data_IF_628001121197
#
_entry.id   IF_628001121197
#
_cell.length_a   1.000
_cell.length_b   1.000
_cell.length_c   1.000
_cell.angle_alpha   90.00
_cell.angle_beta   90.00
_cell.angle_gamma   90.00
#
_symmetry.space_group_name_H-M   'P 1'
#
loop_
_entity.id
_entity.type
_entity.pdbx_description
1 polymer ?
#
# COMPACT_ATOMS: atom_id res chain seq x y z
N UNK A 1 10.61 -6.71 24.52
CA UNK A 1 9.54 -6.94 23.64
C UNK A 1 9.02 -5.42 22.69
N UNK A 2 8.53 -4.84 23.84
CA UNK A 2 7.50 -3.55 23.23
C UNK A 2 9.12 -2.51 22.94
N UNK A 3 10.09 -2.73 24.22
CA UNK A 3 11.36 -1.80 23.79
C UNK A 3 12.12 -1.61 22.66
N UNK A 4 11.98 -3.03 21.64
CA UNK A 4 12.25 -3.17 20.44
C UNK A 4 11.29 -2.42 19.42
N UNK A 5 10.13 -2.60 19.27
CA UNK A 5 8.72 -2.26 18.80
C UNK A 5 9.17 -0.63 18.69
N UNK A 6 9.28 -0.09 20.17
CA UNK A 6 9.53 1.92 20.48
C UNK A 6 10.93 2.06 19.73
N UNK A 7 11.84 1.48 19.66
CA UNK A 7 13.43 1.79 19.07
C UNK A 7 12.86 1.81 17.82
N UNK A 8 12.64 0.77 17.03
CA UNK A 8 12.32 0.65 15.53
C UNK A 8 11.23 1.92 15.16
N UNK A 9 10.42 2.05 15.89
CA UNK A 9 9.40 3.08 15.23
C UNK A 9 9.75 4.53 15.59
N UNK A 10 10.63 4.68 16.58
CA UNK A 10 11.00 6.07 16.63
C UNK A 10 12.28 6.15 15.38
N UNK A 11 12.99 5.23 15.27
CA UNK A 11 13.83 5.22 13.59
C UNK A 11 12.96 5.66 12.50
N UNK A 12 11.77 4.79 11.94
CA UNK A 12 11.10 5.39 10.83
C UNK A 12 10.59 6.62 11.64
N UNK A 13 10.15 6.88 12.50
CA UNK A 13 9.61 8.89 12.68
C UNK A 13 10.20 9.42 12.45
N UNK A 14 11.66 9.14 12.96
CA UNK A 14 12.61 10.79 12.62
C UNK A 14 13.16 10.50 11.07
N UNK A 15 12.94 9.58 10.00
CA UNK A 15 13.27 8.98 9.02
C UNK A 15 12.88 10.12 7.71
N UNK A 16 13.33 11.42 7.45
CA UNK A 16 12.58 11.62 6.10
C UNK A 16 12.36 11.14 5.26
N UNK A 17 13.32 10.64 4.55
CA UNK A 17 12.95 9.80 3.48
C UNK A 17 11.62 8.48 3.89
N UNK A 18 11.25 8.33 4.92
CA UNK A 18 10.45 7.67 5.07
C UNK A 18 8.97 8.35 4.64
N UNK A 19 8.89 9.48 5.29
CA UNK A 19 7.67 10.02 5.14
C UNK A 19 7.48 10.63 3.63
N UNK A 20 8.81 10.89 3.57
CA UNK A 20 8.35 11.60 1.30
C UNK A 20 8.59 10.56 1.35
N UNK A 21 8.71 8.99 0.99
CA UNK A 21 8.28 7.51 0.34
C UNK A 21 6.50 7.32 0.10
N UNK A 22 6.20 7.49 1.97
CA UNK A 22 5.04 7.16 2.27
C UNK A 22 4.02 8.60 1.78
N UNK A 23 4.60 9.50 1.20
CA UNK A 23 3.76 10.70 0.85
C UNK A 23 3.56 10.29 -0.89
N UNK A 24 4.66 9.88 -1.08
CA UNK A 24 5.11 9.31 -2.69
C UNK A 24 3.75 8.19 -3.12
N UNK A 25 3.96 7.18 -2.02
CA UNK A 25 2.81 6.07 -2.21
C UNK A 25 1.34 6.62 -1.73
N UNK A 26 1.27 7.40 -0.81
CA UNK A 26 -0.09 7.78 -0.70
C UNK A 26 -0.81 8.69 -1.57
N UNK A 27 -0.01 9.72 -3.22
CA UNK A 27 0.07 10.23 -3.98
C UNK A 27 -0.24 9.48 -5.33
N UNK A 28 0.53 7.77 -5.38
CA UNK A 28 0.71 7.46 -6.47
C UNK A 28 -0.30 6.54 -6.91
N UNK A 29 -1.20 5.55 -5.94
CA UNK A 29 -1.89 4.76 -5.56
C UNK A 29 -3.20 5.67 -5.89
N UNK A 30 -3.63 6.39 -5.64
CA UNK A 30 -5.09 7.06 -6.10
C UNK A 30 -4.77 8.17 -7.40
N UNK A 31 -3.66 8.60 -7.93
CA UNK A 31 -3.27 9.09 -9.22
C UNK A 31 -3.12 8.32 -10.17
N UNK A 32 -2.73 6.76 -9.80
CA UNK A 32 -3.17 5.79 -11.09
C UNK A 32 -4.29 5.61 -11.03
N UNK A 33 -4.83 5.29 -10.23
CA UNK A 33 -6.11 4.80 -10.09
C UNK A 33 -7.13 5.61 -10.71
N UNK A 34 -7.01 6.41 -10.37
CA UNK A 34 -7.75 7.89 -11.49
C UNK A 34 -7.71 8.12 -12.43
N UNK A 35 -5.73 7.92 -12.87
CA UNK A 35 -5.41 8.05 -14.56
C UNK A 35 -6.65 6.78 -15.29
N UNK A 36 -5.87 5.78 -14.49
CA UNK A 36 -6.41 4.45 -15.60
C UNK A 36 -8.60 4.36 -15.36
N UNK A 37 -8.99 5.18 -14.68
CA UNK A 37 -10.32 5.64 -14.51
C UNK A 37 -10.68 6.41 -15.52
N UNK A 38 -10.19 7.07 -15.53
CA UNK A 38 -10.54 8.33 -16.76
C UNK A 38 -10.09 7.74 -18.22
N UNK A 39 -8.72 7.41 -18.52
CA UNK A 39 -8.18 6.98 -19.80
C UNK A 39 -8.57 5.67 -20.30
N UNK A 40 -8.98 4.63 -19.01
CA UNK A 40 -8.78 3.50 -19.47
C UNK A 40 -11.00 3.08 -19.22
N UNK A 41 -11.33 3.93 -18.88
CA UNK A 41 -13.02 3.63 -18.48
C UNK A 41 -14.18 4.80 -19.24
N UNK A 42 -13.99 5.88 -18.33
CA UNK A 42 -14.74 7.07 -18.86
C UNK A 42 -14.46 7.57 -19.68
N UNK A 43 -13.53 7.00 -20.18
CA UNK A 43 -13.25 8.41 -21.93
C UNK A 43 -13.26 7.47 -23.34
N UNK A 44 -13.50 5.87 -22.70
CA UNK A 44 -13.57 4.65 -23.23
C UNK A 44 -15.21 4.37 -23.57
N UNK A 45 -15.73 4.81 -22.79
CA UNK A 45 -17.22 4.79 -22.79
C UNK A 45 -17.94 5.53 -23.68
N UNK A 46 -17.10 7.00 -24.06
CA UNK A 46 -18.01 7.48 -25.04
C UNK A 46 -17.81 6.90 -26.48
N UNK A 47 -16.75 6.03 -26.45
CA UNK A 47 -16.25 5.43 -27.93
C UNK A 47 -17.85 4.98 -28.75
N UNK A 48 -18.31 4.77 -29.86
CA UNK A 48 -19.26 4.69 -30.04
C UNK A 48 -19.29 2.69 -30.59
N UNK A 49 -17.85 2.38 -30.29
CA UNK A 49 -17.47 0.99 -30.61
C UNK A 49 -17.16 0.22 -29.56
N UNK A 50 -16.79 0.76 -28.58
CA UNK A 50 -16.30 0.25 -27.59
C UNK A 50 -16.75 0.98 -25.73
N UNK A 51 -18.17 1.61 -26.15
CA UNK A 51 -19.01 2.33 -24.67
C UNK A 51 -19.84 0.99 -24.46
N UNK A 52 -20.45 0.55 -25.41
CA UNK A 52 -21.97 -0.35 -25.50
C UNK A 52 -21.28 -1.80 -25.14
N UNK A 53 -20.20 -1.86 -25.26
CA UNK A 53 -19.95 -3.53 -24.39
C UNK A 53 -18.98 -2.78 -23.08
N UNK A 54 -18.48 -1.92 -22.88
CA UNK A 54 -17.74 -1.35 -21.84
C UNK A 54 -19.15 -1.30 -20.69
N UNK A 55 -20.20 -0.94 -20.90
CA UNK A 55 -21.70 -0.56 -20.15
C UNK A 55 -22.55 -2.16 -20.07
N UNK A 56 -22.13 -3.20 -20.52
CA UNK A 56 -22.42 -4.52 -20.36
C UNK A 56 -21.48 -5.34 -19.68
N UNK A 57 -20.33 -4.09 -19.14
CA UNK A 57 -19.11 -5.47 -18.18
C UNK A 57 -19.82 -4.54 -16.37
N UNK A 58 -19.78 -5.10 -15.24
CA UNK A 58 -19.33 -4.67 -14.31
C UNK A 58 -18.52 -3.53 -13.69
N UNK A 59 -18.61 -2.44 -13.35
CA UNK A 59 -17.59 -1.07 -13.52
C UNK A 59 -17.22 -1.52 -12.34
N UNK A 60 -15.91 -1.91 -12.77
CA UNK A 60 -14.31 -2.07 -12.32
C UNK A 60 -13.96 -1.11 -10.73
N UNK A 61 -14.93 0.24 -11.18
CA UNK A 61 -14.43 1.55 -10.18
C UNK A 61 -15.65 1.10 -9.03
N UNK A 62 -16.54 0.67 -8.89
CA UNK A 62 -18.15 0.59 -8.04
C UNK A 62 -17.76 -0.77 -7.04
N UNK A 63 -18.44 -0.33 -6.00
CA UNK A 63 -18.34 -1.70 -4.71
C UNK A 63 -19.25 -2.80 -5.65
N UNK A 64 -18.74 -3.98 -5.83
CA UNK A 64 -17.51 -4.47 -5.20
C UNK A 64 -16.07 -4.68 -5.62
N UNK A 65 -16.09 -4.42 -7.04
CA UNK A 65 -15.16 -4.57 -7.70
C UNK A 65 -13.72 -3.38 -7.36
N UNK A 66 -14.27 -2.53 -6.61
CA UNK A 66 -12.98 -1.67 -7.29
C UNK A 66 -12.13 -2.00 -6.03
N UNK A 67 -12.54 -2.44 -4.87
CA UNK A 67 -11.43 -3.54 -4.46
C UNK A 67 -10.37 -4.05 -4.93
N UNK A 68 -10.56 -5.19 -5.52
CA UNK A 68 -9.96 -6.06 -6.72
C UNK A 68 -9.15 -5.04 -7.80
N UNK A 69 -9.59 -4.30 -8.06
CA UNK A 69 -9.52 -3.02 -9.52
C UNK A 69 -7.83 -2.69 -8.85
N UNK A 70 -8.60 -1.54 -7.33
CA UNK A 70 -7.57 -0.67 -7.30
C UNK A 70 -6.48 -1.69 -6.23
N UNK A 71 -6.60 -2.50 -5.87
CA UNK A 71 -5.21 -3.77 -5.23
C UNK A 71 -4.36 -3.86 -6.78
N UNK A 72 -4.59 -4.25 -7.46
CA UNK A 72 -4.14 -4.74 -8.66
C UNK A 72 -3.32 -3.69 -9.05
N UNK A 73 -3.99 -2.68 -9.55
CA UNK A 73 -3.14 -1.09 -9.75
C UNK A 73 -2.03 -0.88 -8.94
N UNK A 74 -2.24 -0.94 -8.06
CA UNK A 74 -1.42 -0.33 -6.70
C UNK A 74 -0.25 -1.22 -6.14
N UNK A 75 -0.63 -2.78 -6.75
CA UNK A 75 0.12 -3.74 -6.56
C UNK A 75 1.76 -3.45 -7.91
N UNK A 76 1.82 -3.06 -8.82
CA UNK A 76 2.46 -2.45 -9.33
C UNK A 76 3.34 -1.80 -9.22
N UNK A 77 2.90 -0.90 -7.89
CA UNK A 77 3.91 0.01 -7.35
C UNK A 77 4.57 -0.35 -6.35
N UNK A 78 4.39 -1.53 -5.92
CA UNK A 78 5.05 -2.34 -4.40
C UNK A 78 6.53 -2.35 -4.40
N UNK A 79 7.20 -1.85 -5.70
CA UNK A 79 8.55 -1.08 -5.60
C UNK A 79 8.74 -0.65 -5.01
N UNK A 80 7.80 0.61 -4.87
CA UNK A 80 8.49 1.47 -3.88
C UNK A 80 8.53 1.71 -2.59
N UNK A 81 7.86 1.05 -1.64
CA UNK A 81 7.62 0.76 -0.21
C UNK A 81 9.17 -0.71 -0.63
N UNK A 82 9.46 -1.24 -1.13
CA UNK A 82 10.05 -2.41 -1.14
C UNK A 82 11.75 -1.54 -1.24
N UNK A 83 11.93 -0.79 -1.97
CA UNK A 83 12.67 0.58 -2.04
C UNK A 83 13.36 1.08 -0.61
N UNK A 84 12.35 1.53 0.34
CA UNK A 84 11.95 2.03 1.11
C UNK A 84 12.80 0.92 2.07
N UNK A 85 12.16 0.06 1.92
CA UNK A 85 12.58 -1.29 3.46
C UNK A 85 14.43 -1.45 2.91
N UNK A 86 14.35 -1.50 1.84
CA UNK A 86 16.25 -2.15 1.25
C UNK A 86 17.05 -0.86 1.81
N UNK A 87 16.63 0.85 1.97
CA UNK A 87 16.99 1.77 2.66
C UNK A 87 17.17 1.42 3.83
N UNK A 88 16.41 1.31 4.81
CA UNK A 88 15.98 1.25 5.99
C UNK A 88 17.19 0.40 6.58
N UNK A 89 17.24 -0.96 6.18
CA UNK A 89 18.17 -2.11 6.58
C UNK A 89 19.23 -1.46 6.09
N UNK A 90 19.72 -0.92 5.11
CA UNK A 90 21.09 -0.69 4.53
C UNK A 90 22.14 0.33 5.41
N UNK A 91 20.68 1.78 5.91
CA UNK A 91 21.43 2.34 6.30
C UNK A 91 21.52 2.17 7.92
N UNK A 92 21.45 0.93 8.20
CA UNK A 92 21.77 0.61 9.59
C UNK A 92 22.66 0.20 9.74
N UNK A 93 23.61 -0.42 8.53
CA UNK A 93 25.18 -1.34 8.21
C UNK A 93 25.79 0.45 7.96
N UNK A 94 25.68 1.40 7.89
CA UNK A 94 26.02 3.01 7.11
C UNK A 94 26.01 3.62 8.14
N UNK A 95 25.03 3.74 8.79
CA UNK A 95 24.93 4.28 10.61
C UNK A 95 25.89 3.83 11.76
N UNK A 96 25.78 2.42 11.21
CA UNK A 96 26.73 1.89 12.80
C UNK A 96 25.79 1.34 13.67
N UNK A 97 24.04 1.32 13.29
CA UNK A 97 23.36 1.41 14.08
C UNK A 97 23.73 -0.05 14.86
N UNK A 98 23.36 -0.91 13.76
CA UNK A 98 23.67 -2.56 14.46
C UNK A 98 24.60 -2.65 15.26
N UNK A 99 25.55 -2.14 15.37
CA UNK A 99 27.25 -2.12 16.43
C UNK A 99 26.34 -2.00 17.92
N UNK A 100 25.51 -0.23 17.87
CA UNK A 100 25.06 0.08 18.73
C UNK A 100 23.76 -0.66 19.54
N UNK A 101 23.08 -1.70 18.64
CA UNK A 101 22.08 -2.59 19.26
C UNK A 101 22.80 -3.54 19.82
N UNK A 102 24.24 -3.71 19.67
CA UNK A 102 24.57 -5.14 20.23
C UNK A 102 25.51 -4.56 21.02
N UNK A 103 26.05 -3.10 21.53
CA UNK A 103 26.12 -2.92 22.86
C UNK A 103 24.83 -2.39 23.58
N UNK A 104 23.89 -2.09 23.46
CA UNK A 104 22.71 -2.10 23.84
C UNK A 104 22.16 -3.27 24.27
N UNK A 105 23.23 -4.80 24.24
CA UNK A 105 22.87 -5.73 24.77
C UNK A 105 21.67 -6.75 24.10
N UNK A 106 21.16 -6.18 22.90
CA UNK A 106 20.16 -7.11 21.83
C UNK A 106 20.75 -8.82 21.05
N UNK A 107 20.28 -9.43 21.97
CA UNK A 107 20.52 -10.96 20.69
C UNK A 107 20.60 -10.74 18.99
N UNK A 108 21.17 -11.36 18.46
CA UNK A 108 20.87 -11.74 17.21
C UNK A 108 19.03 -11.98 16.63
N UNK A 109 18.24 -13.08 17.41
CA UNK A 109 17.01 -12.81 17.58
C UNK A 109 16.24 -11.57 17.54
N UNK A 110 16.39 -10.75 18.63
CA UNK A 110 16.22 -9.45 19.21
C UNK A 110 16.19 -8.13 17.81
N UNK A 111 17.07 -8.52 17.00
CA UNK A 111 17.91 -7.74 16.08
C UNK A 111 16.65 -8.44 14.71
N UNK A 112 16.63 -9.58 14.30
CA UNK A 112 15.43 -10.44 13.33
C UNK A 112 14.64 -9.67 13.19
N UNK A 113 13.82 -9.98 14.89
CA UNK A 113 12.90 -9.58 15.41
C UNK A 113 11.85 -8.18 15.14
N UNK A 114 13.32 -7.26 15.22
CA UNK A 114 13.15 -5.68 14.97
C UNK A 114 12.69 -5.39 13.42
N UNK A 115 13.73 -6.05 12.81
CA UNK A 115 13.10 -6.06 11.00
C UNK A 115 11.90 -6.60 10.79
N UNK A 116 11.95 -7.71 11.27
CA UNK A 116 10.50 -8.28 10.80
C UNK A 116 9.34 -7.14 11.06
N UNK A 117 9.46 -6.63 12.58
CA UNK A 117 8.88 -5.20 13.19
C UNK A 117 8.55 -4.38 11.91
N UNK A 118 9.78 -4.05 11.61
CA UNK A 118 10.01 -3.04 10.34
C UNK A 118 8.87 -2.94 9.46
N UNK A 119 9.03 -4.87 8.78
CA UNK A 119 8.45 -4.89 7.19
C UNK A 119 6.86 -4.58 7.78
N UNK A 120 6.81 -5.34 8.71
CA UNK A 120 4.82 -5.86 8.88
C UNK A 120 4.29 -4.12 9.15
N UNK A 121 4.99 -3.26 9.72
CA UNK A 121 4.96 -1.67 10.01
C UNK A 121 4.32 -1.06 8.98
N UNK A 122 5.63 -1.39 8.17
CA UNK A 122 4.96 -1.07 6.53
C UNK A 122 4.03 -1.29 5.61
N UNK A 123 4.30 -2.61 5.90
CA UNK A 123 2.99 -3.40 5.18
C UNK A 123 1.38 -2.99 5.56
N UNK A 124 1.26 -2.51 6.60
CA UNK A 124 0.21 -2.29 7.46
C UNK A 124 -0.59 -0.77 6.86
N UNK A 125 0.71 0.01 7.43
CA UNK A 125 0.51 1.32 6.52
C UNK A 125 0.38 1.66 5.24
N UNK A 126 0.92 0.66 4.13
CA UNK A 126 0.75 0.59 2.68
C UNK A 126 -0.53 -0.20 2.52
N UNK A 127 -1.11 -0.81 3.25
CA UNK A 127 -2.27 -1.18 3.02
C UNK A 127 -3.71 -0.55 3.73
N UNK A 128 -3.48 0.32 5.04
CA UNK A 128 -3.84 0.99 4.87
C UNK A 128 -4.00 2.64 3.72
N UNK A 129 -3.21 3.36 3.43
CA UNK A 129 -3.89 3.75 2.10
C UNK A 129 -3.84 3.27 0.97
N UNK A 130 -3.64 1.79 0.93
CA UNK A 130 -4.83 0.85 -0.62
C UNK A 130 -5.98 1.44 -0.07
N UNK A 131 -6.18 0.95 0.89
CA UNK A 131 -8.35 0.81 2.05
C UNK A 131 -8.22 2.04 1.74
N UNK A 132 -7.94 3.19 1.93
CA UNK A 132 -8.50 4.53 1.48
C UNK A 132 -8.33 4.88 0.62
N UNK A 133 -7.71 4.81 -0.25
CA UNK A 133 -7.91 5.20 -1.50
C UNK A 133 -8.89 3.97 -2.29
N UNK A 134 -8.79 2.53 -2.42
CA UNK A 134 -10.29 2.18 -2.86
C UNK A 134 -11.39 2.34 -2.62
N UNK A 135 -11.48 3.27 -0.90
CA UNK A 135 -12.80 3.46 -0.07
C UNK A 135 -13.31 4.64 -0.81
N UNK A 136 -12.24 5.56 -1.40
CA UNK A 136 -12.57 7.03 -1.75
C UNK A 136 -12.92 6.60 -3.26
N UNK A 137 -12.45 5.98 -3.84
CA UNK A 137 -12.74 6.01 -5.23
C UNK A 137 -13.96 5.18 -5.44
N UNK A 138 -14.33 4.04 -4.70
CA UNK A 138 -15.70 3.67 -4.56
C UNK A 138 -17.08 3.89 -4.48
N UNK A 139 -16.53 5.25 -3.40
CA UNK A 139 -17.50 5.89 -3.11
C UNK A 139 -17.66 7.12 -3.70
N UNK A 140 -16.72 7.61 -4.41
CA UNK A 140 -17.03 8.79 -5.43
C UNK A 140 -17.93 8.16 -6.77
N UNK A 141 -17.69 7.17 -7.26
CA UNK A 141 -18.53 5.86 -8.30
C UNK A 141 -19.68 5.29 -7.90
N UNK A 142 -20.13 5.64 -6.32
CA UNK A 142 -21.01 5.32 -5.51
C UNK A 142 -22.30 5.53 -6.94
N UNK A 143 -23.31 4.65 -7.91
CA UNK A 143 -24.47 5.23 -8.39
C UNK A 143 -25.51 4.74 -7.34
N UNK A 144 -26.83 5.39 -7.87
CA UNK A 144 -27.86 4.28 -7.32
C UNK A 144 -27.89 3.09 -7.70
N UNK A 145 -27.40 1.66 -6.70
CA UNK A 145 -27.57 0.64 -7.00
C UNK A 145 -25.94 -0.27 -6.64
N UNK A 146 -25.36 0.61 -6.45
CA UNK A 146 -23.93 0.06 -5.66
C UNK A 146 -24.24 -0.72 -4.22
N UNK A 147 -23.32 -1.68 -4.82
CA UNK A 147 -23.37 -2.81 -3.57
C UNK A 147 -22.64 -2.47 -2.19
N UNK A 148 -23.02 -3.44 -1.57
CA UNK A 148 -22.76 -2.79 0.38
C UNK A 148 -21.19 -2.33 -0.04
N UNK A 149 -20.48 -1.36 0.68
CA UNK A 149 -18.81 -1.27 1.02
C UNK A 149 -17.97 -1.94 1.25
N UNK A 150 -18.71 -3.51 1.99
CA UNK A 150 -17.58 -3.91 2.49
C UNK A 150 -17.77 -5.63 1.67
N UNK A 151 -19.12 -5.56 0.71
CA UNK A 151 -18.48 -6.54 -0.08
C UNK A 151 -17.20 -6.97 -1.08
N UNK A 152 -16.19 -7.69 -0.97
CA UNK A 152 -14.90 -7.46 -1.91
C UNK A 152 -13.83 -7.36 -0.78
N UNK A 153 -13.87 -6.65 0.89
CA UNK A 153 -13.20 -6.87 1.89
C UNK A 153 -12.29 -7.39 2.24
N UNK A 154 -12.25 -8.72 1.59
CA UNK A 154 -11.46 -9.67 1.58
C UNK A 154 -10.28 -9.17 1.13
N UNK A 155 -10.04 -8.61 -0.32
CA UNK A 155 -8.51 -8.03 -1.02
C UNK A 155 -7.99 -7.21 0.14
N UNK A 156 -8.91 -6.39 1.09
CA UNK A 156 -7.71 -5.93 2.07
C UNK A 156 -6.75 -6.65 2.44
N UNK A 157 -7.04 -8.20 3.21
CA UNK A 157 -6.47 -8.78 3.68
C UNK A 157 -5.18 -9.87 2.45
N UNK A 158 -5.62 -9.94 1.70
CA UNK A 158 -4.95 -10.36 0.66
C UNK A 158 -4.14 -9.19 -0.17
N UNK A 159 -4.22 -7.90 -0.28
CA UNK A 159 -3.15 -7.01 -0.48
C UNK A 159 -2.46 -7.16 0.83
N UNK A 160 -2.71 -6.95 1.79
CA UNK A 160 -1.73 -6.98 2.75
C UNK A 160 -0.53 -8.18 2.60
N UNK A 161 -1.36 -9.37 2.60
CA UNK A 161 -0.74 -10.54 2.19
C UNK A 161 0.48 -10.47 1.17
N UNK A 162 0.12 -10.06 0.05
CA UNK A 162 1.25 -9.93 -0.93
C UNK A 162 2.05 -8.69 -0.45
N UNK A 163 1.56 -7.75 0.36
CA UNK A 163 3.26 -6.70 0.53
C UNK A 163 3.75 -7.24 1.02
N UNK A 164 3.10 -7.75 2.09
CA UNK A 164 4.31 -8.65 3.67
C UNK A 164 5.26 -9.32 2.77
N UNK A 165 4.67 -10.20 1.64
CA UNK A 165 5.82 -10.84 1.01
C UNK A 165 6.41 -10.45 -0.03
N UNK A 166 6.37 -9.29 -0.05
CA UNK A 166 7.04 -8.55 -1.25
C UNK A 166 8.04 -7.76 -1.09
N UNK A 167 7.86 -7.04 0.45
CA UNK A 167 9.10 -6.26 1.09
C UNK A 167 10.09 -7.04 1.98
#
# INVERSE_FOLDING_TARGET
MFAIFRTEWLKMRKYRAFWVMLGIVALSYPGMNYMLYVNGYRDNLADPKVGPILQMLPNPFTFPDVWATVAYISSLFIFLPALLVIMFITNEYTFKTHRQNIIDGWSRRDFMLGKIIDVVLISLLITAVYTLTAFVIGTLNAGEGAAHPWEGSRYIALFFLQVLSQL
#
